data_IF_552681275513
#
_entry.id   IF_552681275513
#
_cell.length_a   1.000
_cell.length_b   1.000
_cell.length_c   1.000
_cell.angle_alpha   90.00
_cell.angle_beta   90.00
_cell.angle_gamma   90.00
#
_symmetry.space_group_name_H-M   'P 1'
#
loop_
_entity.id
_entity.type
_entity.pdbx_description
1 polymer ?
#
# COMPACT_ATOMS: atom_id res chain seq x y z
N UNK A 1 -21.62 -3.67 -8.75
CA UNK A 1 -21.07 -4.09 -7.79
C UNK A 1 -20.99 -2.87 -6.94
N UNK A 2 -20.76 -2.72 -5.91
CA UNK A 2 -20.52 -1.41 -4.91
C UNK A 2 -18.74 -0.90 -5.17
N UNK A 3 -18.40 -0.17 -5.28
CA UNK A 3 -17.27 0.27 -5.34
C UNK A 3 -16.28 0.08 -4.13
N UNK A 4 -15.12 0.01 -3.74
CA UNK A 4 -14.45 -0.45 -2.80
C UNK A 4 -13.67 1.16 -2.13
N UNK A 5 -13.25 1.63 -3.78
CA UNK A 5 -12.76 3.14 -3.43
C UNK A 5 -13.17 4.08 -4.97
N UNK A 6 -13.76 5.02 -4.75
CA UNK A 6 -13.84 5.74 -5.86
C UNK A 6 -13.56 7.20 -5.31
N UNK A 7 -13.03 8.51 -5.83
CA UNK A 7 -13.23 9.80 -5.84
C UNK A 7 -13.98 10.23 -7.49
N UNK A 8 -14.32 11.73 -6.95
CA UNK A 8 -15.02 12.40 -7.56
C UNK A 8 -14.64 13.84 -7.85
N UNK A 9 -14.37 14.71 -8.64
CA UNK A 9 -13.44 15.75 -8.78
C UNK A 9 -11.56 16.28 -8.18
N UNK A 10 -11.44 14.45 -7.55
CA UNK A 10 -10.22 14.85 -6.69
C UNK A 10 -9.14 16.11 -7.41
N UNK A 11 -8.52 16.95 -6.35
CA UNK A 11 -7.99 18.12 -7.13
C UNK A 11 -6.59 18.19 -5.88
N UNK A 12 -5.62 18.60 -6.13
CA UNK A 12 -4.73 19.09 -4.83
C UNK A 12 -4.29 20.55 -5.75
N UNK A 13 -3.53 21.46 -4.95
CA UNK A 13 -3.10 22.71 -5.12
C UNK A 13 -1.94 23.17 -4.02
N UNK A 14 -1.04 23.19 -4.30
CA UNK A 14 0.06 24.14 -3.60
C UNK A 14 -0.01 25.41 -3.61
N UNK A 15 0.07 26.28 -2.65
CA UNK A 15 0.06 27.39 -3.48
C UNK A 15 -0.50 27.66 -4.84
N UNK A 16 -0.24 28.31 -5.70
CA UNK A 16 -0.33 28.47 -7.46
C UNK A 16 -0.19 26.90 -8.01
N UNK A 17 0.31 26.24 -7.26
CA UNK A 17 0.74 25.01 -8.56
C UNK A 17 -0.80 24.23 -8.42
N UNK A 18 -1.38 23.78 -9.37
CA UNK A 18 -2.34 22.27 -9.43
C UNK A 18 -0.89 20.94 -9.33
N UNK A 19 -1.56 20.20 -8.67
CA UNK A 19 -0.66 19.24 -8.41
C UNK A 19 -1.14 17.68 -9.43
N UNK A 20 -2.54 17.74 -8.80
CA UNK A 20 -3.45 16.80 -9.75
C UNK A 20 -4.90 17.84 -9.81
N UNK A 21 -5.65 17.38 -10.93
CA UNK A 21 -6.92 18.08 -10.78
C UNK A 21 -7.80 16.99 -11.82
N UNK A 22 -9.04 17.17 -11.10
CA UNK A 22 -10.53 16.33 -11.58
C UNK A 22 -10.52 14.97 -11.67
N UNK A 23 -9.70 14.53 -10.49
CA UNK A 23 -9.16 12.72 -10.57
C UNK A 23 -10.74 12.16 -10.27
N UNK A 24 -11.10 10.94 -11.14
CA UNK A 24 -11.71 10.12 -10.90
C UNK A 24 -11.60 8.80 -10.84
N UNK A 25 -11.86 8.36 -9.72
CA UNK A 25 -11.38 6.73 -9.89
C UNK A 25 -12.63 6.15 -9.47
N UNK A 26 -12.94 4.68 -9.85
CA UNK A 26 -13.74 3.89 -9.68
C UNK A 26 -13.31 2.27 -9.79
N UNK A 27 -12.98 1.73 -8.17
CA UNK A 27 -12.00 0.40 -8.24
C UNK A 27 -13.49 -1.07 -7.51
N UNK A 28 -13.70 -1.61 -8.06
CA UNK A 28 -14.64 -2.66 -8.36
C UNK A 28 -14.05 -3.40 -6.93
N UNK A 29 -14.70 -3.96 -5.81
CA UNK A 29 -14.03 -4.96 -4.88
C UNK A 29 -13.26 -6.10 -4.91
N UNK A 30 -12.04 -6.61 -4.78
CA UNK A 30 -11.61 -7.73 -5.10
C UNK A 30 -10.54 -8.03 -6.70
N UNK A 31 -10.41 -7.10 -7.17
CA UNK A 31 -9.72 -6.36 -8.63
C UNK A 31 -8.07 -6.01 -8.14
N UNK A 32 -7.82 -5.89 -8.70
CA UNK A 32 -6.33 -5.73 -9.04
C UNK A 32 -6.23 -4.07 -10.22
N UNK A 33 -6.03 -2.95 -9.67
CA UNK A 33 -6.35 -1.78 -10.29
C UNK A 33 -5.01 -1.20 -10.43
N UNK A 34 -4.50 -1.42 -11.81
CA UNK A 34 -3.36 -0.24 -12.01
C UNK A 34 -3.54 1.19 -12.51
N UNK A 35 -2.79 1.73 -11.25
CA UNK A 35 -2.70 3.31 -11.77
C UNK A 35 -1.20 3.81 -12.63
N UNK A 36 -1.77 3.68 -14.15
CA UNK A 36 -0.41 4.33 -14.64
C UNK A 36 -0.48 5.24 -15.49
N UNK A 37 0.86 6.02 -15.48
CA UNK A 37 1.08 7.10 -15.46
C UNK A 37 3.02 7.41 -15.60
N UNK A 38 3.50 8.29 -16.09
CA UNK A 38 5.00 8.95 -16.22
C UNK A 38 5.06 9.51 -14.36
N UNK A 39 6.49 9.65 -14.13
CA UNK A 39 7.12 10.17 -13.15
C UNK A 39 7.02 11.18 -13.09
N UNK A 40 6.24 11.71 -12.16
CA UNK A 40 5.32 13.58 -11.80
C UNK A 40 3.78 13.54 -11.96
N UNK A 41 3.60 12.24 -12.93
CA UNK A 41 2.02 12.61 -12.80
C UNK A 41 0.67 12.90 -11.71
N UNK A 42 1.58 12.76 -10.78
CA UNK A 42 0.45 12.92 -9.86
C UNK A 42 0.05 11.88 -8.77
N UNK A 43 0.68 10.52 -9.26
CA UNK A 43 0.13 9.53 -8.73
C UNK A 43 -0.25 9.05 -7.43
N UNK A 44 1.35 9.40 -6.68
CA UNK A 44 1.92 9.45 -5.27
C UNK A 44 1.04 9.98 -4.59
N UNK A 45 0.59 11.71 -5.42
CA UNK A 45 0.06 12.44 -4.71
C UNK A 45 -1.74 12.39 -4.35
N UNK A 46 -1.95 11.45 -5.48
CA UNK A 46 -3.60 10.99 -5.66
C UNK A 46 -3.31 9.85 -4.19
N UNK A 47 -2.36 9.08 -4.20
CA UNK A 47 -2.46 7.79 -3.40
C UNK A 47 -2.77 8.21 -1.47
N UNK A 48 -1.52 9.65 -1.33
CA UNK A 48 -1.37 10.63 -0.32
C UNK A 48 -2.68 10.52 0.37
N UNK A 49 -3.39 11.04 -0.53
CA UNK A 49 -5.34 11.84 -0.16
C UNK A 49 -5.98 10.71 0.11
N UNK A 50 -6.17 9.51 -0.98
CA UNK A 50 -6.82 8.34 -0.42
C UNK A 50 -6.31 7.60 1.09
N UNK A 51 -5.02 7.63 1.02
CA UNK A 51 -4.45 6.95 2.33
C UNK A 51 -4.73 8.12 3.53
N UNK A 52 -5.36 9.31 3.71
CA UNK A 52 -5.43 10.67 4.33
C UNK A 52 -4.43 10.78 4.74
N UNK A 53 -2.79 10.77 4.10
CA UNK A 53 -2.11 11.61 4.75
C UNK A 53 -1.89 13.19 4.33
N UNK A 54 -2.51 13.29 3.03
CA UNK A 54 -2.71 14.76 2.29
C UNK A 54 -4.29 15.06 2.24
N UNK A 55 -4.57 16.16 2.99
CA UNK A 55 -5.97 16.67 2.55
C UNK A 55 -6.48 17.13 0.84
N UNK A 56 -7.64 17.15 0.67
CA UNK A 56 -7.33 16.85 -0.42
C UNK A 56 -8.08 19.14 -0.92
N UNK A 57 -7.74 19.44 -1.77
CA UNK A 57 -8.05 20.54 -1.77
C UNK A 57 -8.92 20.63 -2.26
N UNK A 58 -10.14 20.12 -3.80
CA UNK A 58 -11.16 19.77 -3.61
C UNK A 58 -12.00 18.37 -3.64
N UNK A 59 -12.71 18.18 -4.10
CA UNK A 59 -13.52 16.79 -4.47
C UNK A 59 -14.02 15.91 -3.35
N UNK A 60 -14.38 14.54 -3.53
CA UNK A 60 -14.95 13.52 -3.00
C UNK A 60 -13.16 12.13 -2.81
N UNK A 61 -13.17 11.54 -1.38
CA UNK A 61 -13.22 10.37 -1.27
C UNK A 61 -13.75 9.41 -0.97
N UNK A 62 -14.43 8.70 -0.92
CA UNK A 62 -15.05 7.37 -0.80
C UNK A 62 -14.61 5.75 -0.56
N UNK A 63 -14.49 5.68 0.55
CA UNK A 63 -13.64 4.12 0.44
C UNK A 63 -14.53 3.15 1.77
N UNK A 64 -14.91 2.33 1.46
CA UNK A 64 -15.81 1.18 1.98
C UNK A 64 -17.34 1.67 1.97
N UNK A 65 -17.62 2.64 0.86
CA UNK A 65 -19.05 3.27 1.02
C UNK A 65 -19.03 4.71 1.97
N UNK A 66 -17.89 4.77 2.96
CA UNK A 66 -17.70 5.66 3.83
C UNK A 66 -17.11 7.15 3.19
N UNK A 67 -17.33 7.94 3.15
CA UNK A 67 -16.33 9.46 2.86
C UNK A 67 -15.29 9.65 3.64
N UNK A 68 -14.18 9.78 2.97
CA UNK A 68 -13.28 9.75 3.85
C UNK A 68 -13.22 11.06 4.57
N UNK A 69 -12.73 11.32 6.02
CA UNK A 69 -12.75 12.45 6.74
C UNK A 69 -11.01 12.42 7.22
N UNK A 70 -10.88 13.53 7.73
CA UNK A 70 -9.52 13.69 9.15
C UNK A 70 -9.41 12.78 10.14
N UNK A 71 -10.74 12.05 10.65
CA UNK A 71 -11.41 11.76 11.92
C UNK A 71 -11.38 10.06 11.16
N UNK A 72 -11.30 9.68 9.91
CA UNK A 72 -11.87 8.45 9.59
C UNK A 72 -11.05 6.94 10.09
N UNK A 73 -10.52 6.98 10.98
CA UNK A 73 -9.62 5.97 11.63
C UNK A 73 -9.85 4.69 11.56
N UNK A 74 -11.06 4.11 11.21
CA UNK A 74 -11.89 3.06 11.34
C UNK A 74 -11.54 2.11 9.95
N UNK A 75 -11.95 3.43 9.21
CA UNK A 75 -11.28 2.86 7.65
C UNK A 75 -10.15 3.14 7.38
N UNK A 76 -9.30 4.12 7.73
CA UNK A 76 -7.68 3.44 7.57
C UNK A 76 -7.18 2.11 8.45
N UNK A 77 -7.63 1.61 9.27
CA UNK A 77 -7.44 0.06 9.70
C UNK A 77 -7.79 -1.08 8.88
N UNK A 78 -8.72 -0.64 8.36
CA UNK A 78 -9.06 -1.75 6.99
C UNK A 78 -8.19 -1.50 5.65
N UNK A 79 -7.18 -0.73 5.91
CA UNK A 79 -6.03 -0.49 4.72
C UNK A 79 -4.47 -0.79 4.77
N UNK A 80 -4.13 -1.65 4.33
CA UNK A 80 -2.65 -1.57 4.37
C UNK A 80 -1.94 -0.77 2.99
N UNK A 81 -0.97 0.11 3.57
CA UNK A 81 -0.50 0.70 2.41
C UNK A 81 1.06 1.00 2.65
N UNK A 82 1.75 0.88 1.34
CA UNK A 82 3.18 1.77 0.84
C UNK A 82 2.83 3.02 0.33
N UNK A 83 3.61 4.16 0.43
CA UNK A 83 3.67 5.30 0.00
C UNK A 83 4.99 5.50 0.05
N UNK A 84 5.73 5.87 -1.18
CA UNK A 84 7.19 5.97 -1.47
C UNK A 84 8.04 4.87 -0.99
N UNK A 85 8.72 4.91 0.03
CA UNK A 85 9.33 4.18 0.59
C UNK A 85 9.11 3.92 2.12
N UNK A 86 9.17 2.14 2.30
CA UNK A 86 9.01 1.68 3.16
C UNK A 86 9.83 2.38 4.53
N UNK A 87 9.55 2.68 5.43
CA UNK A 87 10.80 3.11 6.36
C UNK A 87 10.39 1.99 7.60
N UNK A 88 12.01 1.92 8.75
CA UNK A 88 11.86 0.78 9.57
C UNK A 88 13.13 1.39 10.51
N UNK A 89 12.67 0.66 11.51
CA UNK A 89 13.60 1.06 12.45
C UNK A 89 15.07 -0.03 11.99
N UNK A 90 15.94 0.49 11.79
CA UNK A 90 17.33 -0.25 10.93
C UNK A 90 17.89 -1.14 12.37
N UNK A 91 17.91 -0.75 13.62
CA UNK A 91 18.35 -1.80 14.47
C UNK A 91 17.58 -2.85 15.02
N UNK A 92 16.33 -2.28 14.49
CA UNK A 92 15.57 -3.31 15.11
C UNK A 92 15.44 -4.73 13.92
N UNK A 93 15.33 -6.00 14.21
CA UNK A 93 15.01 -7.04 13.40
C UNK A 93 13.85 -6.76 12.30
N UNK A 94 13.46 -7.69 11.20
CA UNK A 94 12.30 -7.84 10.86
C UNK A 94 10.99 -8.15 11.32
N UNK A 95 11.03 -8.80 12.18
CA UNK A 95 10.33 -9.64 13.16
C UNK A 95 9.47 -8.68 13.82
N UNK A 96 10.61 -7.75 14.76
CA UNK A 96 10.17 -6.92 15.84
C UNK A 96 9.48 -5.87 14.94
N UNK A 97 10.10 -5.13 14.03
CA UNK A 97 9.64 -4.08 13.26
C UNK A 97 7.75 -4.45 13.57
N UNK A 98 7.72 -5.57 12.32
CA UNK A 98 6.10 -5.76 12.08
C UNK A 98 5.73 -6.37 13.44
N UNK A 99 6.10 -6.89 14.68
CA UNK A 99 5.18 -6.70 16.00
C UNK A 99 5.20 -5.54 16.35
N UNK A 100 5.90 -4.55 15.88
CA UNK A 100 5.59 -3.15 16.95
C UNK A 100 4.51 -2.53 15.67
N UNK A 101 4.22 -3.10 14.57
CA UNK A 101 3.51 -2.53 13.81
C UNK A 101 1.68 -2.90 14.25
N UNK A 102 1.92 -4.29 14.93
CA UNK A 102 0.53 -4.67 15.37
C UNK A 102 0.74 -3.75 16.56
N UNK A 103 1.27 -4.01 17.57
CA UNK A 103 0.90 -3.15 18.74
C UNK A 103 0.16 -1.51 18.15
N UNK A 104 0.76 -1.11 17.59
CA UNK A 104 0.10 0.57 17.01
C UNK A 104 -1.15 0.46 16.40
N UNK A 105 -1.15 -0.62 15.73
CA UNK A 105 -2.65 -0.77 14.94
C UNK A 105 -3.53 -1.82 15.97
N UNK A 106 -2.85 -2.00 16.97
CA UNK A 106 -3.99 -2.61 18.46
C UNK A 106 -4.45 -3.91 17.67
N UNK A 107 -3.60 -4.58 16.60
CA UNK A 107 -3.84 -6.02 16.08
C UNK A 107 -2.70 -6.97 16.77
N UNK A 108 -3.51 -7.66 17.92
CA UNK A 108 -2.77 -8.41 18.66
C UNK A 108 -2.99 -10.34 18.29
N UNK A 109 -2.25 -10.38 16.62
CA UNK A 109 -2.23 -11.84 16.59
C UNK A 109 -0.73 -12.10 16.18
N UNK A 110 -0.29 -12.90 16.49
CA UNK A 110 1.42 -13.42 16.68
C UNK A 110 1.83 -14.56 15.59
N UNK A 111 0.40 -15.48 14.80
CA UNK A 111 0.64 -16.29 14.03
C UNK A 111 0.32 -14.83 13.18
N UNK A 112 0.39 -13.64 12.65
CA UNK A 112 -0.26 -13.02 11.67
C UNK A 112 1.31 -12.43 11.15
N UNK A 113 2.14 -12.40 11.75
CA UNK A 113 3.75 -11.96 11.64
C UNK A 113 4.24 -12.99 11.05
N UNK A 114 4.38 -14.25 11.59
CA UNK A 114 4.69 -15.51 10.74
C UNK A 114 4.43 -15.58 9.54
N UNK A 115 2.99 -15.50 9.57
CA UNK A 115 2.42 -15.91 8.03
C UNK A 115 2.85 -14.98 6.83
N UNK A 116 3.13 -13.60 7.65
CA UNK A 116 3.59 -12.39 6.91
C UNK A 116 5.14 -12.62 6.37
N UNK A 117 5.78 -12.84 7.15
CA UNK A 117 7.31 -12.95 7.10
C UNK A 117 7.18 -14.52 6.00
N UNK A 118 6.55 -15.75 6.29
CA UNK A 118 6.70 -16.74 5.78
C UNK A 118 6.22 -16.68 3.92
N UNK A 119 4.75 -15.77 3.77
CA UNK A 119 4.41 -15.22 2.41
C UNK A 119 5.21 -14.44 1.43
N UNK A 120 6.22 -14.02 1.99
CA UNK A 120 7.25 -12.56 1.48
C UNK A 120 8.18 -13.20 1.17
N UNK A 121 8.59 -14.66 1.99
CA UNK A 121 9.78 -15.03 1.94
C UNK A 121 10.98 -14.87 2.56
N UNK A 122 10.46 -14.17 3.71
CA UNK A 122 11.47 -13.11 4.76
C UNK A 122 11.70 -14.10 6.02
N UNK A 123 11.70 -15.08 5.88
CA UNK A 123 11.58 -16.05 7.22
C UNK A 123 13.10 -16.72 7.48
N UNK A 124 13.85 -16.59 6.41
CA UNK A 124 15.26 -17.23 6.64
C UNK A 124 15.44 -15.57 7.51
N UNK A 125 15.47 -14.41 7.08
CA UNK A 125 16.12 -13.26 7.67
C UNK A 125 15.37 -12.55 8.89
N UNK A 126 14.18 -12.84 9.43
CA UNK A 126 13.34 -12.35 10.12
C UNK A 126 14.28 -11.86 11.60
N UNK A 127 15.08 -12.49 11.87
CA UNK A 127 15.52 -12.17 12.79
C UNK A 127 16.70 -11.59 12.84
N UNK A 128 17.16 -11.17 11.73
CA UNK A 128 18.20 -10.07 11.06
C UNK A 128 17.58 -8.70 11.57
N UNK A 129 18.77 -7.29 12.15
CA UNK A 129 18.29 -6.15 11.87
C UNK A 129 18.40 -6.00 10.23
N UNK A 130 17.03 -5.25 10.41
CA UNK A 130 16.53 -4.38 9.20
C UNK A 130 18.03 -3.51 8.16
N UNK A 131 18.73 -3.03 8.95
CA UNK A 131 19.87 -2.42 8.12
C UNK A 131 20.78 -3.21 7.58
N UNK A 132 20.84 -4.61 7.42
CA UNK A 132 21.18 -5.46 7.10
C UNK A 132 20.46 -6.04 5.43
N UNK A 133 19.40 -5.83 5.49
CA UNK A 133 18.44 -5.78 4.67
C UNK A 133 18.81 -4.94 3.38
N UNK A 134 18.61 -6.19 1.99
CA UNK A 134 18.69 -5.87 0.78
C UNK A 134 17.68 -4.47 0.90
N UNK A 135 17.43 -4.24 -0.80
CA UNK A 135 16.11 -3.31 -0.70
C UNK A 135 14.72 -4.14 -1.26
N UNK A 136 15.67 -5.00 -1.82
CA UNK A 136 14.18 -6.26 -2.28
C UNK A 136 13.66 -7.08 -0.85
N UNK A 137 14.55 -7.23 0.04
CA UNK A 137 14.02 -7.24 1.22
C UNK A 137 13.30 -6.38 2.31
N UNK A 138 13.36 -5.09 1.76
CA UNK A 138 13.00 -3.90 2.88
C UNK A 138 11.64 -3.80 1.81
N UNK A 139 11.46 -4.06 0.86
CA UNK A 139 10.32 -3.81 -0.15
C UNK A 139 9.22 -5.12 0.43
N UNK A 140 9.85 -6.18 0.41
CA UNK A 140 9.10 -7.18 0.90
C UNK A 140 8.40 -7.01 2.05
N UNK A 141 9.49 -6.46 3.33
CA UNK A 141 8.99 -6.11 4.48
C UNK A 141 8.06 -5.06 4.35
N UNK A 142 7.89 -4.32 3.68
CA UNK A 142 7.04 -3.37 3.55
C UNK A 142 5.68 -3.84 3.19
N UNK A 143 5.59 -4.79 2.73
CA UNK A 143 4.55 -5.26 2.14
C UNK A 143 4.25 -6.65 3.12
N UNK A 144 4.98 -6.80 3.30
CA UNK A 144 4.84 -7.74 4.89
C UNK A 144 3.92 -7.09 6.13
N UNK A 145 4.61 -5.84 6.16
CA UNK A 145 3.68 -5.07 7.50
C UNK A 145 2.46 -4.11 6.66
N UNK A 146 2.07 -4.38 5.11
CA UNK A 146 0.86 -3.43 4.51
C UNK A 146 -0.26 -4.55 5.00
N UNK A 147 0.06 -5.93 4.51
CA UNK A 147 -0.77 -6.96 4.81
C UNK A 147 -1.33 -7.52 6.15
N UNK A 148 -0.06 -7.83 7.08
CA UNK A 148 -0.52 -8.96 8.03
C UNK A 148 -1.81 -8.46 9.14
N UNK A 149 -2.27 -6.79 8.88
CA UNK A 149 -3.58 -6.42 9.52
C UNK A 149 -4.35 -7.12 8.54
N UNK A 150 -4.62 -7.97 8.04
CA UNK A 150 -5.47 -8.45 7.15
C UNK A 150 -6.08 -7.32 6.42
N UNK A 151 -5.80 -6.26 5.39
CA UNK A 151 -6.93 -4.87 5.17
C UNK A 151 -7.69 -5.65 3.95
N UNK A 152 -8.76 -5.07 4.03
CA UNK A 152 -9.83 -4.82 2.35
C UNK A 152 -9.03 -4.71 1.15
N UNK A 153 -8.57 -3.16 1.24
CA UNK A 153 -7.80 -2.47 0.30
C UNK A 153 -6.43 -2.39 0.61
N UNK A 154 -5.59 -2.60 -0.60
CA UNK A 154 -3.92 -2.63 -0.37
C UNK A 154 -3.63 -1.52 -1.23
N UNK A 155 -3.17 -0.08 -0.81
CA UNK A 155 -2.53 0.69 -1.87
C UNK A 155 -0.73 0.41 -2.06
N UNK A 156 -0.31 0.65 -3.19
CA UNK A 156 0.91 0.04 -3.22
C UNK A 156 1.68 1.27 -4.48
N UNK A 157 2.82 1.97 -3.91
CA UNK A 157 2.98 2.96 -4.68
C UNK A 157 4.55 2.95 -5.28
N UNK A 158 4.48 2.35 -6.71
CA UNK A 158 5.65 1.98 -7.28
C UNK A 158 6.14 0.70 -6.48
N UNK A 159 6.09 -0.64 -6.41
CA UNK A 159 6.24 -1.27 -5.14
C UNK A 159 7.49 -2.55 -5.83
N UNK A 160 7.47 -2.34 -7.32
CA UNK A 160 8.33 -3.05 -7.95
C UNK A 160 9.96 -1.89 -8.58
N UNK A 161 9.74 -0.78 -7.74
CA UNK A 161 10.86 0.00 -8.38
C UNK A 161 12.37 -0.65 -7.85
N UNK A 162 13.01 -0.56 -8.24
CA UNK A 162 14.27 -0.89 -7.66
C UNK A 162 14.59 -2.66 -7.71
N UNK A 163 13.79 -3.15 -8.16
CA UNK A 163 13.73 -4.73 -8.13
C UNK A 163 14.01 -5.69 -9.21
N UNK A 164 15.39 -6.28 -9.11
CA UNK A 164 15.47 -7.24 -10.48
C UNK A 164 13.82 -7.67 -11.06
N UNK A 165 14.15 -8.25 -12.34
CA UNK A 165 13.11 -9.24 -12.72
C UNK A 165 12.68 -10.06 -11.91
N UNK A 166 13.12 -11.15 -11.76
CA UNK A 166 13.00 -11.73 -10.68
C UNK A 166 12.17 -11.38 -9.32
N UNK A 167 12.79 -10.29 -8.57
CA UNK A 167 11.73 -10.19 -7.60
C UNK A 167 10.37 -9.11 -7.96
N UNK A 168 10.71 -8.14 -9.25
CA UNK A 168 9.53 -7.75 -10.12
C UNK A 168 8.07 -8.76 -9.94
N UNK A 169 8.85 -10.16 -10.68
CA UNK A 169 7.71 -11.25 -10.84
C UNK A 169 7.11 -11.54 -9.67
N UNK A 170 8.03 -12.09 -8.40
CA UNK A 170 7.56 -12.41 -7.48
C UNK A 170 6.62 -11.59 -6.66
N UNK A 171 6.68 -10.08 -6.70
CA UNK A 171 5.56 -9.36 -6.29
C UNK A 171 4.44 -9.04 -7.06
N UNK A 172 4.77 -9.68 -8.14
CA UNK A 172 3.32 -9.73 -8.79
C UNK A 172 2.96 -10.98 -9.18
N UNK A 173 2.85 -12.12 -8.66
CA UNK A 173 2.55 -13.13 -8.56
C UNK A 173 1.99 -13.17 -6.78
N UNK A 174 2.76 -12.31 -5.72
CA UNK A 174 2.18 -12.32 -4.38
C UNK A 174 0.83 -11.99 -4.38
N UNK A 175 0.72 -10.12 -5.53
CA UNK A 175 -0.76 -9.56 -5.82
C UNK A 175 -1.93 -10.12 -6.00
N UNK A 176 -1.39 -10.61 -7.19
CA UNK A 176 -2.36 -12.18 -7.36
C UNK A 176 -3.18 -12.81 -6.65
N UNK A 177 -2.14 -13.49 -5.62
CA UNK A 177 -2.39 -14.51 -4.68
C UNK A 177 -3.12 -13.42 -3.56
N UNK A 178 -2.99 -12.31 -3.29
CA UNK A 178 -3.46 -11.65 -2.70
C UNK A 178 -4.74 -11.38 -2.94
N UNK A 179 -5.36 -11.27 -3.99
CA UNK A 179 -6.76 -10.54 -4.69
C UNK A 179 -7.56 -11.56 -4.56
N UNK A 180 -7.04 -12.91 -5.67
CA UNK A 180 -7.49 -14.92 -5.82
C UNK A 180 -8.08 -15.00 -4.45
N UNK A 181 -7.32 -15.40 -4.01
CA UNK A 181 -7.32 -16.28 -2.14
C UNK A 181 -7.49 -15.44 -1.05
N UNK A 182 -6.96 -14.19 -0.75
CA UNK A 182 -7.65 -13.72 0.10
C UNK A 182 -8.79 -12.42 0.31
N UNK A 183 -8.95 -12.34 -1.15
CA UNK A 183 -10.13 -11.28 -1.69
C UNK A 183 -9.69 -9.76 -1.35
N UNK A 184 -8.14 -9.21 -1.19
CA UNK A 184 -7.86 -8.07 -0.97
C UNK A 184 -7.91 -7.05 -2.15
N UNK A 185 -8.60 -5.91 -2.13
CA UNK A 185 -8.36 -5.09 -3.75
C UNK A 185 -7.16 -4.41 -3.61
N UNK A 186 -6.53 -4.53 -4.56
CA UNK A 186 -4.97 -3.93 -5.00
C UNK A 186 -5.35 -2.64 -5.85
N UNK A 187 -4.68 -1.60 -5.16
CA UNK A 187 -4.45 -0.69 -6.08
C UNK A 187 -3.15 -0.25 -6.14
N UNK A 188 -2.39 -0.22 -7.24
CA UNK A 188 -1.20 -0.14 -7.27
C UNK A 188 -0.75 0.82 -8.40
N UNK A 189 0.17 1.74 -8.35
CA UNK A 189 1.21 3.02 -9.22
C UNK A 189 2.13 1.62 -9.85
N UNK A 190 2.38 2.26 -10.90
CA UNK A 190 3.39 1.71 -12.24
C UNK A 190 3.82 3.01 -13.46
N UNK A 191 5.12 3.80 -13.29
CA UNK A 191 5.50 3.59 -14.85
C UNK A 191 5.45 2.92 -15.97
N UNK A 192 5.45 1.70 -15.91
CA UNK A 192 5.54 0.57 -16.48
C UNK A 192 4.15 -0.30 -16.95
N UNK A 193 3.85 -0.06 -17.83
CA UNK A 193 2.69 -1.42 -18.31
C UNK A 193 2.37 -2.50 -18.06
N UNK A 194 3.56 -3.68 -18.54
CA UNK A 194 4.12 -4.68 -18.28
C UNK A 194 4.44 -4.73 -16.54
N UNK A 195 4.02 -3.82 -16.00
CA UNK A 195 4.35 -4.28 -13.87
C UNK A 195 3.11 -4.62 -13.67
N UNK A 196 1.65 -3.85 -14.59
CA UNK A 196 0.37 -4.20 -13.90
C UNK A 196 0.25 -5.55 -13.98
#
# INVERSE_FOLDING_TARGET
MPFILQTSGLSKKIGSKALVTDVNIHIPKGEIYGFLGPNGAGKTTVMKMITNLWKPTSGTIEVFVEVLTPKSYEVLKRMGSIIEFPTFYDHMTGRENLQLHCEYMGYYNVDSVESALQMLDLTSAADQPVKNYSLGMKERLGIARAIMCKPELLILDEPTNGLDPAGMKQIRDLLKTLCSEYGITVMISSHILSEV
#
